data_IF_305986435904
#
_entry.id   IF_305986435904
#
_cell.length_a   1.000
_cell.length_b   1.000
_cell.length_c   1.000
_cell.angle_alpha   90.00
_cell.angle_beta   90.00
_cell.angle_gamma   90.00
#
_symmetry.space_group_name_H-M   'P 1'
#
loop_
_entity.id
_entity.type
_entity.pdbx_description
1 polymer ?
#
# COMPACT_ATOMS: atom_id res chain seq x y z
N UNK A 1 5.62 13.59 9.14
CA UNK A 1 6.02 12.36 8.56
C UNK A 1 6.21 12.86 6.85
N UNK A 2 4.77 13.14 6.10
CA UNK A 2 4.75 13.25 4.71
C UNK A 2 5.90 13.78 4.02
N UNK A 3 6.72 15.16 4.41
CA UNK A 3 7.73 15.85 4.26
C UNK A 3 9.15 15.44 4.19
N UNK A 4 9.34 14.39 5.53
CA UNK A 4 10.26 13.47 5.21
C UNK A 4 10.30 12.32 4.25
N UNK A 5 8.80 11.95 3.93
CA UNK A 5 9.39 10.94 2.68
C UNK A 5 9.43 11.71 1.37
N UNK A 6 8.78 12.70 1.37
CA UNK A 6 8.92 13.50 0.01
C UNK A 6 10.46 13.73 -0.29
N UNK A 7 11.33 14.49 0.80
CA UNK A 7 12.70 14.38 0.85
C UNK A 7 13.54 13.72 0.90
N UNK A 8 12.79 12.25 1.53
CA UNK A 8 13.90 11.15 0.88
C UNK A 8 13.54 10.38 -0.15
N UNK A 9 12.76 9.99 -0.50
CA UNK A 9 11.57 9.09 -1.52
C UNK A 9 11.44 9.98 -2.76
N UNK A 10 11.34 11.57 -2.66
CA UNK A 10 10.79 11.95 -3.85
C UNK A 10 9.04 12.11 -3.71
N UNK A 11 8.84 13.37 -4.54
CA UNK A 11 7.23 13.34 -4.47
C UNK A 11 6.83 12.20 -5.43
N UNK A 12 7.03 11.65 -6.34
CA UNK A 12 6.44 10.49 -7.17
C UNK A 12 6.27 9.09 -5.94
N UNK A 13 6.12 9.30 -5.13
CA UNK A 13 6.81 8.04 -3.99
C UNK A 13 5.90 8.34 -2.46
N UNK A 14 5.11 9.27 -2.52
CA UNK A 14 4.38 9.43 -1.18
C UNK A 14 2.64 9.39 -1.71
N UNK A 15 2.07 8.76 -0.56
CA UNK A 15 0.89 8.14 -0.73
C UNK A 15 0.11 8.94 0.66
N UNK A 16 -0.92 8.60 1.12
CA UNK A 16 -1.54 8.33 1.85
C UNK A 16 -2.67 6.96 2.19
N UNK A 17 -2.09 6.42 3.57
CA UNK A 17 -2.63 5.52 4.22
C UNK A 17 -3.16 5.80 5.39
N UNK A 18 -4.39 6.66 6.31
CA UNK A 18 -5.00 6.60 7.11
C UNK A 18 -5.42 5.69 8.73
N UNK A 19 -5.20 4.53 7.73
CA UNK A 19 -6.02 3.63 8.67
C UNK A 19 -7.10 3.75 9.76
N UNK A 20 -8.03 4.57 8.78
CA UNK A 20 -9.45 4.76 9.73
C UNK A 20 -9.94 3.17 10.04
N UNK A 21 -10.44 3.48 11.32
CA UNK A 21 -11.36 2.29 11.70
C UNK A 21 -10.65 0.89 11.44
N UNK A 22 -9.08 1.14 11.72
CA UNK A 22 -7.80 0.29 11.87
C UNK A 22 -7.38 0.87 13.32
N UNK A 23 -7.68 1.83 13.58
CA UNK A 23 -6.72 2.04 15.18
C UNK A 23 -7.91 2.94 15.65
N UNK A 24 -7.32 3.31 17.46
CA UNK A 24 -8.03 3.49 18.34
C UNK A 24 -8.08 5.35 18.44
N UNK A 25 -6.86 5.54 17.98
CA UNK A 25 -6.72 7.08 18.14
C UNK A 25 -6.07 7.58 16.84
N UNK A 26 -6.21 8.82 16.23
CA UNK A 26 -5.98 9.49 15.42
C UNK A 26 -5.51 10.94 15.93
N UNK A 27 -5.03 11.42 15.02
CA UNK A 27 -4.50 12.70 15.09
C UNK A 27 -5.42 13.94 15.12
N UNK A 28 -5.59 14.81 16.17
CA UNK A 28 -6.17 15.72 16.41
C UNK A 28 -6.76 16.75 15.09
N UNK A 29 -7.73 17.41 14.59
CA UNK A 29 -8.09 17.64 13.32
C UNK A 29 -8.39 16.67 12.33
N UNK A 30 -7.49 14.94 12.50
CA UNK A 30 -7.87 13.87 11.34
C UNK A 30 -8.83 12.51 11.96
N UNK A 31 -9.92 13.19 12.23
CA UNK A 31 -10.80 12.48 13.28
C UNK A 31 -11.23 11.23 12.16
N UNK A 32 -11.55 11.62 11.21
CA UNK A 32 -12.78 10.61 10.25
C UNK A 32 -11.99 10.79 8.51
N UNK A 33 -12.98 10.23 8.05
CA UNK A 33 -12.54 9.99 6.44
C UNK A 33 -12.73 11.22 6.01
N UNK A 34 -13.46 12.26 6.66
CA UNK A 34 -14.11 13.84 5.96
C UNK A 34 -12.77 15.19 6.07
N UNK A 35 -12.22 14.50 6.54
CA UNK A 35 -10.99 15.56 7.38
C UNK A 35 -9.76 15.70 6.35
N UNK A 36 -9.46 14.92 5.28
CA UNK A 36 -8.29 14.98 4.43
C UNK A 36 -8.27 16.33 3.91
N UNK A 37 -9.33 17.01 3.40
CA UNK A 37 -8.82 18.48 3.42
C UNK A 37 -8.18 19.15 4.10
N UNK A 38 -8.85 19.16 5.37
CA UNK A 38 -7.47 19.87 6.36
C UNK A 38 -6.15 19.81 6.42
N UNK A 39 -5.79 18.74 6.23
CA UNK A 39 -4.65 17.66 5.77
C UNK A 39 -4.33 18.51 4.47
N UNK A 40 -4.79 18.61 3.52
CA UNK A 40 -4.64 19.40 2.35
C UNK A 40 -3.55 20.51 2.45
N UNK A 41 -4.96 21.18 2.76
CA UNK A 41 -4.81 22.90 3.14
C UNK A 41 -3.16 23.03 3.80
N UNK A 42 -3.07 22.69 4.78
CA UNK A 42 -1.70 22.12 5.92
C UNK A 42 -0.81 22.22 5.05
N UNK A 43 -1.02 20.97 4.05
CA UNK A 43 0.17 20.77 2.93
C UNK A 43 0.79 21.94 2.02
N UNK A 44 -0.43 22.86 1.23
CA UNK A 44 -0.11 23.72 0.20
C UNK A 44 0.49 24.56 0.76
N UNK A 45 -0.38 25.28 2.54
CA UNK A 45 0.23 26.33 3.25
C UNK A 45 1.98 26.22 3.46
N UNK A 46 2.07 24.97 3.86
CA UNK A 46 3.43 24.09 3.88
C UNK A 46 5.01 24.44 2.50
N UNK A 47 4.35 24.85 1.49
CA UNK A 47 4.74 24.94 0.14
C UNK A 47 4.79 23.69 -0.43
N UNK A 48 3.60 22.82 -0.47
CA UNK A 48 3.12 21.89 -1.52
C UNK A 48 2.54 22.68 -2.69
N UNK A 49 3.01 22.63 -3.83
CA UNK A 49 2.81 22.95 -4.88
C UNK A 49 1.32 21.68 -5.39
N UNK A 50 0.27 22.75 -6.30
CA UNK A 50 -0.83 21.71 -6.50
C UNK A 50 -0.61 20.51 -7.38
N UNK A 51 0.71 20.43 -8.17
CA UNK A 51 1.05 19.24 -8.84
C UNK A 51 1.64 18.63 -7.89
N UNK A 52 2.04 18.88 -6.47
CA UNK A 52 2.45 18.00 -5.49
C UNK A 52 1.28 17.24 -4.89
N UNK A 53 0.14 17.97 -4.65
CA UNK A 53 -1.27 17.75 -4.02
C UNK A 53 -1.74 16.79 -5.06
N UNK A 54 -2.23 16.88 -6.28
CA UNK A 54 -2.23 16.00 -7.42
C UNK A 54 -1.70 14.55 -7.42
N UNK A 55 -0.31 14.83 -7.33
CA UNK A 55 0.47 13.35 -7.20
C UNK A 55 0.28 12.54 -5.68
N UNK A 56 -0.33 13.53 -4.85
CA UNK A 56 -0.51 12.97 -3.51
C UNK A 56 -1.53 11.77 -3.44
N UNK A 57 -2.50 12.68 -3.37
CA UNK A 57 -3.93 12.33 -3.35
C UNK A 57 -4.27 11.12 -4.37
N UNK A 58 -3.51 11.01 -6.08
CA UNK A 58 -4.30 10.02 -6.57
C UNK A 58 -2.92 9.71 -7.58
N UNK A 59 -2.14 10.43 -8.06
CA UNK A 59 -1.61 10.40 -9.07
C UNK A 59 -0.06 9.66 -8.86
N UNK A 60 0.51 9.19 -7.87
CA UNK A 60 0.90 8.25 -7.27
C UNK A 60 0.68 7.33 -7.47
N UNK A 61 -0.32 6.51 -6.84
CA UNK A 61 -1.20 5.25 -7.12
C UNK A 61 -1.28 5.46 -8.19
N UNK A 62 -2.15 5.54 -9.23
CA UNK A 62 -2.64 5.39 -10.39
C UNK A 62 -1.34 4.68 -11.18
N UNK A 63 -0.37 5.71 -11.13
CA UNK A 63 1.10 5.49 -11.79
C UNK A 63 1.64 3.95 -11.79
N UNK A 64 1.31 3.66 -9.79
CA UNK A 64 1.61 2.25 -9.38
C UNK A 64 1.06 1.47 -10.05
N UNK A 65 -0.37 1.71 -10.25
CA UNK A 65 -1.34 0.47 -10.58
C UNK A 65 -1.11 0.39 -11.56
N UNK A 66 -0.76 1.11 -12.25
CA UNK A 66 -0.46 1.43 -13.95
C UNK A 66 0.44 0.36 -14.24
N UNK A 67 1.80 0.84 -13.79
CA UNK A 67 2.86 -0.07 -13.76
C UNK A 67 2.92 -1.48 -13.22
N UNK A 68 1.93 -2.28 -12.13
CA UNK A 68 1.62 -3.38 -11.91
C UNK A 68 1.05 -3.83 -13.06
N UNK A 69 -0.18 -3.35 -14.06
CA UNK A 69 -0.72 -3.84 -14.59
C UNK A 69 0.26 -4.39 -16.14
N UNK A 70 1.20 -3.10 -16.15
CA UNK A 70 2.27 -3.74 -17.46
C UNK A 70 2.52 -5.05 -17.26
N UNK A 71 3.00 -4.95 -16.24
CA UNK A 71 4.11 -5.70 -15.57
C UNK A 71 3.37 -6.95 -15.18
N UNK A 72 2.23 -7.29 -15.08
CA UNK A 72 1.68 -8.30 -14.84
C UNK A 72 1.40 -8.83 -16.08
N UNK A 73 1.03 -8.28 -17.21
CA UNK A 73 0.42 -8.53 -18.72
C UNK A 73 1.82 -9.06 -19.08
N UNK A 74 3.37 -8.58 -18.48
CA UNK A 74 4.38 -9.19 -19.78
C UNK A 74 4.46 -10.41 -18.92
N UNK A 75 4.48 -10.61 -17.51
CA UNK A 75 5.11 -12.24 -16.82
C UNK A 75 3.69 -12.94 -16.99
N UNK A 76 2.53 -12.46 -17.47
CA UNK A 76 1.70 -13.65 -18.20
C UNK A 76 1.47 -13.85 -19.38
N UNK A 77 2.73 -13.84 -19.95
CA UNK A 77 2.81 -14.00 -21.65
C UNK A 77 3.88 -14.87 -21.40
N UNK A 78 4.86 -14.49 -20.39
CA UNK A 78 6.16 -15.33 -20.08
C UNK A 78 6.18 -16.45 -19.07
N UNK A 79 4.91 -16.78 -18.06
CA UNK A 79 4.94 -17.45 -17.60
C UNK A 79 3.89 -18.64 -17.24
N UNK A 80 4.28 -19.44 -17.00
CA UNK A 80 2.76 -20.21 -16.53
C UNK A 80 2.13 -19.58 -15.66
N UNK A 81 0.94 -20.05 -15.18
CA UNK A 81 -0.04 -19.94 -13.93
C UNK A 81 1.00 -20.77 -12.56
N UNK A 82 0.94 -20.35 -11.57
CA UNK A 82 1.92 -20.60 -10.11
C UNK A 82 0.73 -21.22 -9.55
N UNK A 83 0.88 -22.57 -9.21
CA UNK A 83 -0.11 -23.49 -8.23
C UNK A 83 0.84 -24.54 -6.99
N UNK A 84 1.74 -24.24 -7.38
CA UNK A 84 2.41 -24.52 -6.12
C UNK A 84 2.47 -24.23 -5.10
N UNK A 85 2.40 -25.58 -4.14
CA UNK A 85 1.52 -25.48 -2.66
C UNK A 85 2.85 -24.69 -1.79
N UNK A 86 2.87 -23.85 -0.86
CA UNK A 86 3.69 -23.51 0.30
C UNK A 86 4.55 -25.09 0.94
N UNK A 87 5.56 -24.77 0.66
CA UNK A 87 6.43 -26.12 1.43
C UNK A 87 5.65 -26.37 2.78
N UNK A 88 5.61 -27.74 2.64
CA UNK A 88 4.93 -28.33 3.73
C UNK A 88 6.04 -27.69 5.38
N UNK A 89 7.32 -27.85 4.99
CA UNK A 89 8.14 -27.64 6.06
C UNK A 89 8.32 -25.99 6.32
N UNK A 90 7.49 -24.99 5.96
CA UNK A 90 7.19 -23.79 6.18
C UNK A 90 5.90 -23.51 7.14
N UNK A 91 4.67 -24.28 6.86
CA UNK A 91 3.61 -24.96 7.41
C UNK A 91 3.92 -25.53 8.83
N UNK A 92 5.17 -26.02 8.75
CA UNK A 92 4.90 -26.96 10.55
C UNK A 92 6.46 -25.81 11.20
N UNK A 93 7.00 -24.92 10.62
CA UNK A 93 7.54 -23.81 11.19
C UNK A 93 6.95 -23.40 11.75
N UNK A 94 6.14 -23.01 11.55
CA UNK A 94 4.75 -21.68 12.58
C UNK A 94 3.76 -23.00 13.17
N UNK A 95 3.87 -23.57 13.48
CA UNK A 95 3.00 -24.75 14.22
C UNK A 95 0.94 -24.79 13.54
N UNK A 96 1.28 -24.54 12.24
CA UNK A 96 -0.04 -23.97 11.72
C UNK A 96 -0.77 -25.29 11.20
N UNK A 97 -0.26 -26.38 11.76
CA UNK A 97 -0.79 -27.93 11.43
C UNK A 97 -1.96 -28.02 12.17
N UNK A 98 -1.91 -27.20 13.28
CA UNK A 98 -3.01 -27.26 14.35
C UNK A 98 -4.59 -27.55 13.92
N UNK A 99 -4.93 -26.93 12.91
CA UNK A 99 -6.49 -26.43 12.46
C UNK A 99 -6.02 -26.43 10.88
N UNK A 100 -5.38 -27.72 10.40
CA UNK A 100 -5.91 -27.73 8.96
C UNK A 100 -5.21 -29.37 8.66
N UNK A 101 -6.13 -29.88 7.72
CA UNK A 101 -5.46 -31.29 7.20
C UNK A 101 -4.60 -31.37 6.24
N UNK A 102 -3.39 -31.97 5.89
CA UNK A 102 -2.36 -31.91 5.08
C UNK A 102 -2.59 -33.01 3.81
N UNK A 103 -3.80 -33.50 3.50
CA UNK A 103 -3.90 -34.31 2.28
C UNK A 103 -3.83 -34.14 1.04
N UNK A 104 -3.33 -32.37 0.85
CA UNK A 104 -2.46 -32.19 -0.96
C UNK A 104 -1.04 -32.31 -0.25
N UNK A 105 -0.21 -32.78 0.70
CA UNK A 105 1.07 -32.84 0.55
C UNK A 105 1.60 -34.19 1.02
N UNK A 106 0.49 -34.70 0.59
CA UNK A 106 0.96 -36.77 0.56
C UNK A 106 1.46 -36.98 -0.93
#
# INVERSE_FOLDING_TARGET
>A
HINHIKEKAGIKHVGIGADYDGVLILPEGLGDVSTYPALLEALMENGWSEDDIVSLIGGNILRVLQKNEEKAAELQAKMSEQDDLIPRIDLEKYNLTKCRTLDMYT
#
